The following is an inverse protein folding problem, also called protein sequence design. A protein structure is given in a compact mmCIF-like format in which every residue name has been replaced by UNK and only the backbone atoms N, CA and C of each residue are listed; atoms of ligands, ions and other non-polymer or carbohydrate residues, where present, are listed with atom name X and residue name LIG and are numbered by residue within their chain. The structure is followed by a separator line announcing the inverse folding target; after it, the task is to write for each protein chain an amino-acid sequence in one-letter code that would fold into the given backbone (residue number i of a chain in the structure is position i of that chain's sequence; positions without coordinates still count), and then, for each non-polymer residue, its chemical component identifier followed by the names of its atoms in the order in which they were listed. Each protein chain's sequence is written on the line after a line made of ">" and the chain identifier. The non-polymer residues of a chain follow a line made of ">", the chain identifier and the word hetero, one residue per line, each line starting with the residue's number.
data_IF_086660652308
#
_entry.id   IF_086660652308
#
_cell.length_a   1.000
_cell.length_b   1.000
_cell.length_c   1.000
_cell.angle_alpha   90.00
_cell.angle_beta   90.00
_cell.angle_gamma   90.00
#
_symmetry.space_group_name_H-M   'P 1'
#
loop_
_entity.id
_entity.type
_entity.pdbx_description
1 polymer ?
#
# COMPACT_ATOMS: atom_id res chain seq x y z
N UNK A 1 28.75 3.07 -9.89
CA UNK A 1 27.08 2.94 -9.25
C UNK A 1 26.16 3.84 -9.90
N UNK A 2 24.85 3.10 -10.00
CA UNK A 2 23.69 3.91 -10.53
C UNK A 2 23.11 4.97 -9.50
N UNK A 3 22.85 6.02 -9.64
CA UNK A 3 22.60 7.10 -8.49
C UNK A 3 20.82 7.19 -8.70
N UNK A 4 19.97 7.90 -7.77
CA UNK A 4 18.80 7.80 -7.70
C UNK A 4 18.26 9.07 -8.98
N UNK A 5 19.53 10.55 -8.76
CA UNK A 5 19.72 11.67 -9.91
C UNK A 5 19.18 10.82 -11.12
N UNK A 6 20.24 9.86 -11.62
CA UNK A 6 20.79 9.44 -12.85
C UNK A 6 19.69 8.65 -13.46
N UNK A 7 18.39 8.23 -12.60
CA UNK A 7 17.46 7.17 -12.81
C UNK A 7 16.31 8.08 -13.16
N UNK A 8 16.44 9.11 -12.64
CA UNK A 8 15.14 10.03 -12.69
C UNK A 8 15.60 10.91 -14.06
N UNK A 9 16.79 11.57 -14.42
CA UNK A 9 17.28 11.88 -15.53
C UNK A 9 16.54 10.87 -16.71
N UNK A 10 17.00 9.48 -16.95
CA UNK A 10 16.45 8.09 -17.41
C UNK A 10 15.03 8.36 -17.63
N UNK A 11 14.36 8.26 -16.40
CA UNK A 11 12.76 8.22 -16.33
C UNK A 11 12.13 9.00 -17.65
N UNK A 12 12.92 10.70 -17.18
CA UNK A 12 12.54 12.16 -18.26
C UNK A 12 12.64 11.97 -19.90
N UNK A 13 13.25 11.08 -20.18
CA UNK A 13 13.68 10.82 -21.52
C UNK A 13 12.71 9.66 -22.14
N UNK A 14 11.66 8.76 -20.98
CA UNK A 14 10.93 7.89 -21.69
C UNK A 14 9.86 8.23 -22.43
N UNK A 15 9.42 7.38 -23.20
CA UNK A 15 8.26 8.07 -24.44
C UNK A 15 7.17 7.63 -23.01
N UNK A 16 5.67 8.45 -23.41
CA UNK A 16 4.28 8.24 -22.30
C UNK A 16 4.01 6.65 -22.28
N UNK A 17 4.23 6.02 -22.95
CA UNK A 17 3.79 4.66 -22.85
C UNK A 17 4.68 3.54 -21.83
N UNK A 18 6.09 3.95 -22.30
CA UNK A 18 6.99 3.00 -20.88
C UNK A 18 6.91 3.69 -19.81
N UNK A 19 7.02 5.38 -19.72
CA UNK A 19 6.43 5.74 -18.42
C UNK A 19 5.12 5.62 -18.09
N UNK A 20 4.39 4.97 -18.47
CA UNK A 20 3.42 4.77 -18.15
C UNK A 20 3.17 3.09 -17.27
N UNK A 21 3.86 2.65 -18.11
CA UNK A 21 4.25 1.01 -17.60
C UNK A 21 5.26 1.19 -16.34
N UNK A 22 6.17 1.97 -16.37
CA UNK A 22 7.08 2.18 -14.87
C UNK A 22 6.26 2.47 -13.64
N UNK A 23 5.50 3.17 -13.92
CA UNK A 23 4.60 3.80 -12.98
C UNK A 23 3.63 2.59 -12.29
N UNK A 24 3.14 1.71 -13.12
CA UNK A 24 2.46 0.72 -13.23
C UNK A 24 3.52 -0.32 -12.02
N UNK A 25 4.27 -0.89 -12.63
CA UNK A 25 5.23 -1.53 -11.84
C UNK A 25 5.65 -1.05 -10.74
N UNK A 26 5.87 0.29 -10.41
CA UNK A 26 6.81 1.31 -9.07
C UNK A 26 5.35 0.80 -8.21
N UNK A 27 4.17 0.78 -8.53
CA UNK A 27 2.87 0.97 -7.47
C UNK A 27 2.88 -0.51 -7.30
N UNK A 28 2.42 -1.19 -8.13
CA UNK A 28 2.70 -3.15 -7.84
C UNK A 28 3.78 -3.60 -6.96
N UNK A 29 5.29 -2.71 -6.65
CA UNK A 29 6.12 -3.40 -5.48
C UNK A 29 5.86 -2.02 -4.50
N UNK A 30 5.15 -1.05 -4.63
CA UNK A 30 4.47 -0.22 -3.21
C UNK A 30 2.92 -1.47 -2.73
N UNK A 31 2.23 -1.68 -3.17
CA UNK A 31 1.69 -3.06 -2.97
C UNK A 31 2.08 -4.00 -2.55
N UNK A 32 3.23 -4.53 -2.51
CA UNK A 32 3.18 -5.47 -2.47
C UNK A 32 4.88 -5.51 -1.00
N UNK A 33 4.67 -3.94 -0.44
CA UNK A 33 5.25 -4.00 0.85
C UNK A 33 4.20 -3.30 1.54
N UNK A 34 3.31 -3.26 0.96
CA UNK A 34 2.15 -2.44 1.65
C UNK A 34 1.58 -3.48 2.66
N UNK A 35 1.26 -5.00 2.14
CA UNK A 35 0.98 -6.07 2.35
C UNK A 35 1.81 -6.63 3.44
N UNK A 36 3.25 -7.11 2.77
CA UNK A 36 3.90 -7.01 4.15
C UNK A 36 3.73 -6.60 4.94
N UNK A 37 4.16 -5.37 5.15
CA UNK A 37 3.44 -4.02 6.15
C UNK A 37 2.45 -4.87 7.22
N UNK A 38 1.29 -4.96 6.31
CA UNK A 38 -0.37 -5.44 6.72
C UNK A 38 -0.16 -6.01 7.92
N UNK A 39 0.43 -7.34 7.19
CA UNK A 39 0.55 -8.49 7.75
C UNK A 39 1.52 -8.73 9.30
N UNK A 40 2.68 -7.94 8.89
CA UNK A 40 3.06 -7.62 10.31
C UNK A 40 2.53 -6.97 11.67
N UNK A 41 1.84 -5.84 10.86
CA UNK A 41 1.04 -5.15 11.57
C UNK A 41 0.02 -5.60 13.03
N UNK A 42 -0.77 -6.30 11.75
CA UNK A 42 -1.65 -7.51 12.02
C UNK A 42 -0.80 -8.49 13.26
N UNK A 43 0.25 -9.10 12.99
CA UNK A 43 0.56 -9.96 14.07
C UNK A 43 1.43 -9.07 15.42
N UNK A 44 1.65 -7.47 15.05
CA UNK A 44 2.03 -7.04 16.12
C UNK A 44 1.15 -6.48 16.96
N UNK A 45 -0.41 -6.96 16.69
CA UNK A 45 -1.24 -6.41 17.13
C UNK A 45 -1.67 -5.05 17.17
N UNK A 46 -1.03 -4.15 16.05
CA UNK A 46 -1.23 -2.76 15.78
C UNK A 46 -2.49 -2.53 15.31
N UNK A 47 -3.04 -3.38 14.59
CA UNK A 47 -4.52 -3.48 14.08
C UNK A 47 -5.47 -3.95 14.97
N UNK A 48 -4.97 -4.09 16.15
CA UNK A 48 -6.39 -4.89 17.14
C UNK A 48 -7.21 -3.57 17.34
N UNK A 49 -6.90 -2.85 17.31
CA UNK A 49 -8.43 -1.29 17.86
C UNK A 49 -9.31 -1.87 16.95
N UNK A 50 -8.97 -2.04 15.18
CA UNK A 50 -10.18 -2.43 14.42
C UNK A 50 -11.05 -3.52 14.75
N UNK A 51 -10.20 -4.43 14.91
CA UNK A 51 -11.45 -5.78 15.85
C UNK A 51 -11.99 -5.54 17.16
N UNK A 52 -11.44 -4.53 17.80
CA UNK A 52 -12.12 -4.25 19.32
C UNK A 52 -13.25 -3.14 18.89
N UNK A 53 -12.89 -2.01 17.66
CA UNK A 53 -14.51 -1.13 17.11
C UNK A 53 -15.58 -2.03 16.31
N UNK A 54 -15.09 -2.92 15.49
CA UNK A 54 -15.98 -3.93 14.80
C UNK A 54 -16.76 -4.69 16.16
N UNK A 55 -16.29 -5.14 16.79
CA UNK A 55 -16.85 -5.79 18.11
C UNK A 55 -17.58 -4.87 18.95
N UNK A 56 -17.24 -3.95 19.34
CA UNK A 56 -18.13 -3.05 19.90
C UNK A 56 -19.72 -2.23 19.00
N UNK A 57 -19.35 -2.33 17.86
CA UNK A 57 -20.54 -1.48 16.84
C UNK A 57 -21.53 -3.08 16.53
N UNK A 58 -21.14 -4.19 16.95
CA UNK A 58 -21.96 -5.40 16.92
C UNK A 58 -22.14 -5.16 18.22
N UNK A 59 -22.38 -5.11 19.17
CA UNK A 59 -22.72 -5.12 20.37
C UNK A 59 -23.61 -3.97 20.69
N UNK A 60 -23.55 -3.25 19.82
CA UNK A 60 -24.25 -1.71 19.90
C UNK A 60 -25.63 -2.17 18.76
N UNK A 61 -25.48 -2.96 17.95
CA UNK A 61 -26.32 -3.11 16.70
C UNK A 61 -26.17 -2.11 15.66
N UNK A 62 -25.08 -1.47 15.80
CA UNK A 62 -24.90 -0.68 14.84
C UNK A 62 -23.78 -0.50 13.82
N UNK A 63 -23.39 -1.86 13.43
CA UNK A 63 -22.91 -2.65 11.89
C UNK A 63 -23.08 -1.96 10.65
N UNK A 64 -22.68 -1.21 9.91
CA UNK A 64 -23.28 -0.39 8.50
C UNK A 64 -23.55 -1.70 8.19
N UNK A 65 -24.36 -1.59 7.29
CA UNK A 65 -25.15 -3.15 6.12
C UNK A 65 -24.04 -2.48 4.69
N UNK A 66 -23.46 -4.13 4.21
CA UNK A 66 -22.40 -3.66 3.25
C UNK A 66 -23.38 -3.62 1.92
#
# INVERSE_FOLDING_TARGET
>A
MVTAEKIKEEILSLSEKEYIKLREWFSEKDWEKWDDRIVQDSKNGKLDFLIKEAMGEKSKGTLRRL
#
